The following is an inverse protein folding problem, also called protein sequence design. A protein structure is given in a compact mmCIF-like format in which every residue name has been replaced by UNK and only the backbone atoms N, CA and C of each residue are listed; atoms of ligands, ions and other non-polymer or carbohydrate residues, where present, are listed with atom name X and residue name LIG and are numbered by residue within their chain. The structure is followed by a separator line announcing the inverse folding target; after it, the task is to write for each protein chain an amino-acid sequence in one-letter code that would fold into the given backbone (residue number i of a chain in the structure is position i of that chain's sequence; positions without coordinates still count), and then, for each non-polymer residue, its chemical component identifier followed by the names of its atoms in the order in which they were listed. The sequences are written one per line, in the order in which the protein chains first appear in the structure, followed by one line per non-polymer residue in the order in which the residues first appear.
data_IF_899758758599
#
_entry.id   IF_899758758599
#
_cell.length_a   1.000
_cell.length_b   1.000
_cell.length_c   1.000
_cell.angle_alpha   90.00
_cell.angle_beta   90.00
_cell.angle_gamma   90.00
#
_symmetry.space_group_name_H-M   'P 1'
#
loop_
_entity.id
_entity.type
_entity.pdbx_description
1 polymer ?
#
# COMPACT_ATOMS: atom_id res chain seq x y z
N UNK A 1 20.00 -3.47 -24.76
CA UNK A 1 19.54 -2.23 -24.10
C UNK A 1 19.41 -2.11 -22.70
N UNK A 2 20.70 -1.42 -22.13
CA UNK A 2 20.89 -1.19 -21.06
C UNK A 2 20.16 -0.41 -20.24
N UNK A 3 19.47 -1.42 -19.13
CA UNK A 3 18.42 -1.18 -18.29
C UNK A 3 18.87 -1.06 -16.36
N UNK A 4 19.53 -0.68 -16.36
CA UNK A 4 20.05 0.05 -14.93
C UNK A 4 19.90 1.53 -14.71
N UNK A 5 18.78 1.84 -15.41
CA UNK A 5 18.12 2.77 -14.77
C UNK A 5 17.86 2.57 -13.35
N UNK A 6 18.22 2.94 -11.94
CA UNK A 6 18.10 3.15 -10.90
C UNK A 6 16.78 3.95 -10.46
N UNK A 7 15.65 2.88 -10.11
CA UNK A 7 14.10 3.68 -10.00
C UNK A 7 14.89 4.76 -8.87
N UNK A 8 14.30 6.12 -9.23
CA UNK A 8 14.80 7.07 -8.23
C UNK A 8 13.52 7.66 -7.84
N UNK A 9 13.52 8.15 -6.58
CA UNK A 9 12.33 8.15 -5.66
C UNK A 9 12.22 9.86 -4.63
N UNK A 10 11.79 10.55 -5.07
CA UNK A 10 11.62 11.75 -4.15
C UNK A 10 10.59 11.61 -2.70
N UNK A 11 11.00 11.99 -1.91
CA UNK A 11 10.52 11.58 -0.62
C UNK A 11 9.11 12.81 -0.47
N UNK A 12 8.12 12.65 -0.70
CA UNK A 12 7.04 13.59 -0.81
C UNK A 12 6.58 13.81 0.76
N UNK A 13 6.16 12.80 1.66
CA UNK A 13 6.05 13.09 3.33
C UNK A 13 6.77 11.98 4.12
N UNK A 14 6.93 12.29 5.28
CA UNK A 14 7.88 11.89 6.05
C UNK A 14 7.04 11.35 7.82
N UNK A 15 6.31 10.56 7.83
CA UNK A 15 5.86 10.01 9.38
C UNK A 15 6.60 9.93 10.00
N UNK A 16 5.79 9.54 11.57
CA UNK A 16 6.53 9.16 12.55
C UNK A 16 6.71 6.81 11.77
N UNK A 17 5.24 6.42 11.67
CA UNK A 17 6.08 5.29 11.16
C UNK A 17 5.82 4.60 9.76
N UNK A 18 6.15 5.69 8.85
CA UNK A 18 6.15 5.56 7.71
C UNK A 18 6.92 7.00 6.74
N UNK A 19 7.55 6.26 5.41
CA UNK A 19 7.66 7.83 4.29
C UNK A 19 6.42 7.37 3.30
N UNK A 20 6.19 8.48 2.54
CA UNK A 20 5.73 8.54 1.20
C UNK A 20 6.47 9.02 0.47
N UNK A 21 6.99 7.97 -1.11
CA UNK A 21 7.62 8.79 -1.94
C UNK A 21 6.89 8.55 -3.33
N UNK A 22 7.27 9.11 -4.25
CA UNK A 22 6.95 9.20 -5.36
C UNK A 22 7.93 9.23 -6.26
N UNK A 23 7.68 8.64 -7.26
CA UNK A 23 8.80 7.84 -8.35
C UNK A 23 9.02 8.66 -9.67
N UNK A 24 10.68 9.40 -9.69
CA UNK A 24 10.69 9.80 -11.26
C UNK A 24 10.72 9.36 -12.09
N UNK A 25 10.30 9.82 -13.09
CA UNK A 25 9.46 9.58 -14.65
C UNK A 25 8.32 8.62 -14.57
N UNK A 26 7.96 8.62 -13.36
CA UNK A 26 6.39 7.81 -13.05
C UNK A 26 5.46 8.49 -12.33
N UNK A 27 5.03 9.63 -12.61
CA UNK A 27 4.13 10.55 -11.53
C UNK A 27 2.66 9.57 -11.27
N UNK A 28 2.30 8.12 -11.49
CA UNK A 28 1.00 7.91 -11.66
C UNK A 28 1.32 6.91 -10.16
N UNK A 29 3.00 6.48 -9.87
CA UNK A 29 2.68 5.58 -9.10
C UNK A 29 3.28 6.52 -7.31
N UNK A 30 3.24 6.06 -6.35
CA UNK A 30 3.27 6.56 -4.96
C UNK A 30 3.68 5.05 -4.44
N UNK A 31 4.52 5.31 -3.38
CA UNK A 31 5.13 4.62 -2.39
C UNK A 31 4.93 4.57 -1.44
N UNK A 32 4.80 3.97 -0.27
CA UNK A 32 4.38 3.95 1.40
C UNK A 32 5.26 3.07 1.84
N UNK A 33 6.17 3.17 2.41
CA UNK A 33 7.02 2.48 3.13
C UNK A 33 6.90 2.53 4.57
N UNK A 34 6.99 1.36 5.26
CA UNK A 34 6.64 1.07 6.74
C UNK A 34 8.26 1.26 7.33
N UNK A 35 8.55 2.28 8.43
CA UNK A 35 9.71 2.85 9.06
C UNK A 35 9.64 1.92 10.51
N UNK A 36 8.74 1.62 10.71
CA UNK A 36 7.92 0.51 12.22
C UNK A 36 7.88 -0.49 12.18
N UNK A 37 8.00 -1.41 13.28
CA UNK A 37 7.49 -2.77 13.46
C UNK A 37 6.39 -2.33 13.57
N UNK A 38 5.04 -1.70 13.85
CA UNK A 38 4.16 -1.51 13.65
C UNK A 38 3.47 0.13 13.67
N UNK A 39 2.51 0.11 13.28
CA UNK A 39 1.83 1.41 12.89
C UNK A 39 0.23 1.57 13.60
N UNK A 40 0.22 2.12 14.71
CA UNK A 40 -1.40 1.87 15.11
C UNK A 40 -2.04 2.79 14.34
N UNK A 41 -3.90 2.49 14.98
CA UNK A 41 -4.43 2.99 13.99
C UNK A 41 -5.18 4.17 13.23
N UNK A 42 -4.70 4.94 13.91
CA UNK A 42 -4.65 6.40 13.95
C UNK A 42 -3.87 7.02 12.96
N UNK A 43 -2.21 7.04 13.34
CA UNK A 43 -1.36 7.06 12.15
C UNK A 43 -1.18 6.68 11.18
N UNK A 44 -2.09 5.06 11.20
CA UNK A 44 -2.55 4.24 9.81
C UNK A 44 -3.58 5.18 8.89
N UNK A 45 -4.07 5.43 9.68
CA UNK A 45 -5.12 6.57 8.81
C UNK A 45 -4.63 7.55 8.87
N UNK A 46 -3.78 8.26 9.17
CA UNK A 46 -3.46 9.86 8.99
C UNK A 46 -2.44 9.85 7.74
N UNK A 47 -1.54 8.60 7.58
CA UNK A 47 -0.44 8.03 6.62
C UNK A 47 -0.95 8.19 5.36
N UNK A 48 -2.30 6.92 5.66
CA UNK A 48 -3.27 6.75 4.19
C UNK A 48 -4.15 7.64 3.78
N UNK A 49 -5.11 8.83 4.57
CA UNK A 49 -5.28 10.09 4.35
C UNK A 49 -4.35 11.06 3.34
N UNK A 50 -2.92 11.06 3.53
CA UNK A 50 -2.17 11.79 3.12
C UNK A 50 -1.56 11.42 1.78
N UNK A 51 -1.75 9.67 1.39
CA UNK A 51 -1.76 9.09 -0.07
C UNK A 51 -2.97 9.94 -0.68
N UNK A 52 -3.97 9.76 0.27
CA UNK A 52 -5.52 10.03 -0.46
C UNK A 52 -5.44 11.40 -1.26
N UNK A 53 -4.57 12.62 -0.34
CA UNK A 53 -4.80 13.56 -0.94
C UNK A 53 -3.60 13.48 -2.44
N UNK A 54 -3.06 12.59 -2.59
CA UNK A 54 -1.77 12.67 -3.45
C UNK A 54 -2.62 11.78 -4.59
N UNK A 55 -3.34 10.67 -4.15
CA UNK A 55 -4.30 10.24 -5.52
C UNK A 55 -5.07 11.35 -6.31
N UNK A 56 -5.86 12.60 -5.66
CA UNK A 56 -6.56 13.36 -5.82
C UNK A 56 -5.69 14.33 -6.83
N UNK A 57 -4.45 15.02 -6.40
CA UNK A 57 -3.59 16.15 -6.76
C UNK A 57 -2.93 15.80 -8.05
N UNK A 58 -2.37 14.41 -7.76
CA UNK A 58 -1.15 13.69 -8.89
C UNK A 58 -1.91 12.42 -9.99
N UNK A 59 -3.23 12.55 -9.50
CA UNK A 59 -3.91 11.26 -10.76
C UNK A 59 -3.08 9.49 -10.10
N UNK A 60 -2.35 9.46 -9.08
CA UNK A 60 -2.50 8.15 -8.79
C UNK A 60 -2.89 7.02 -8.94
N UNK A 61 -2.63 5.97 -9.39
CA UNK A 61 -3.12 4.73 -10.09
C UNK A 61 -3.14 3.74 -9.62
N UNK A 62 -1.33 3.53 -8.78
CA UNK A 62 -0.83 2.27 -8.58
C UNK A 62 -0.38 2.73 -7.10
N UNK A 63 -0.52 2.25 -6.30
CA UNK A 63 -0.22 2.46 -4.90
C UNK A 63 1.16 1.18 -4.20
N UNK A 64 2.11 1.67 -4.21
CA UNK A 64 3.21 0.32 -3.84
C UNK A 64 3.34 0.33 -1.91
N UNK A 65 2.98 -0.23 -1.23
CA UNK A 65 2.94 -0.53 -0.20
C UNK A 65 4.42 -1.67 0.70
N UNK A 66 5.03 -0.92 1.24
CA UNK A 66 6.03 -1.22 1.29
C UNK A 66 6.06 -1.72 2.60
N UNK A 67 6.03 -3.29 3.19
CA UNK A 67 5.35 -3.73 5.17
C UNK A 67 6.97 -3.91 5.40
N UNK A 68 7.79 -4.49 4.55
CA UNK A 68 8.99 -5.30 4.97
C UNK A 68 9.75 -5.18 6.62
N UNK A 69 9.22 -3.84 7.14
CA UNK A 69 9.73 -3.56 8.20
C UNK A 69 8.54 -3.78 9.32
N UNK A 70 7.11 -4.33 8.77
CA UNK A 70 6.21 -4.55 10.16
C UNK A 70 6.67 -6.09 10.63
N UNK A 71 6.19 -6.14 11.60
CA UNK A 71 6.65 -7.42 12.91
C UNK A 71 4.78 -7.35 13.23
N UNK A 72 4.35 -6.93 13.19
CA UNK A 72 2.86 -6.60 14.52
C UNK A 72 1.67 -6.64 12.88
N UNK A 73 0.83 -7.55 12.58
CA UNK A 73 -0.45 -7.68 12.05
C UNK A 73 -1.20 -6.63 13.01
N UNK A 74 -1.84 -5.77 11.79
CA UNK A 74 -3.43 -5.03 12.74
C UNK A 74 -4.18 -5.29 12.03
N UNK A 75 -5.46 -6.14 12.59
CA UNK A 75 -6.81 -6.53 11.63
C UNK A 75 -7.52 -4.95 11.36
N UNK A 76 -8.09 -4.53 12.39
CA UNK A 76 -8.73 -2.81 12.86
C UNK A 76 -8.36 -2.48 11.60
N UNK A 77 -6.84 -1.84 11.34
CA UNK A 77 -6.17 -1.10 10.57
C UNK A 77 -6.39 -1.62 9.10
N UNK A 78 -6.05 -2.97 8.66
CA UNK A 78 -6.36 -4.19 7.31
C UNK A 78 -7.87 -3.51 7.35
N UNK A 79 -9.00 -3.75 8.08
CA UNK A 79 -10.33 -3.71 7.50
C UNK A 79 -10.62 -2.29 7.13
N UNK A 80 -10.04 -1.22 7.93
CA UNK A 80 -10.64 -0.33 7.48
C UNK A 80 -10.08 0.34 6.42
N UNK A 81 -8.84 -0.20 6.05
CA UNK A 81 -7.87 0.47 4.80
C UNK A 81 -8.44 -0.40 3.25
N UNK A 82 -9.29 -1.57 3.48
CA UNK A 82 -10.36 -2.57 2.37
C UNK A 82 -11.58 -1.96 2.46
N UNK A 83 -12.19 -1.83 3.14
CA UNK A 83 -13.12 -1.27 3.41
C UNK A 83 -14.28 0.24 3.18
N UNK A 84 -13.06 0.98 3.72
CA UNK A 84 -13.78 2.19 3.22
C UNK A 84 -12.25 3.09 2.40
N UNK A 85 -11.12 3.40 2.97
CA UNK A 85 -10.24 3.72 2.35
C UNK A 85 -10.17 3.38 0.83
N UNK A 86 -9.83 1.83 0.67
CA UNK A 86 -9.97 1.44 -0.78
C UNK A 86 -11.04 2.02 -1.65
N UNK A 87 -12.46 1.98 -1.08
CA UNK A 87 -14.06 1.65 -1.72
C UNK A 87 -13.63 3.55 -2.00
N UNK A 88 -13.04 4.96 -0.99
CA UNK A 88 -13.37 5.97 -1.46
C UNK A 88 -11.77 6.17 -2.39
N UNK A 89 -10.76 5.27 -2.88
CA UNK A 89 -9.75 5.66 -3.17
C UNK A 89 -10.36 5.03 -4.84
N UNK A 90 -10.60 3.99 -5.17
CA UNK A 90 -11.27 3.46 -6.45
C UNK A 90 -12.09 4.26 -7.29
N UNK A 91 -12.87 5.30 -6.59
CA UNK A 91 -13.67 6.37 -7.57
C UNK A 91 -12.50 7.44 -7.84
N UNK A 92 -11.77 7.78 -6.86
CA UNK A 92 -10.34 8.18 -7.50
C UNK A 92 -9.62 7.83 -8.85
N UNK A 93 -9.84 6.50 -8.97
CA UNK A 93 -9.15 5.98 -10.20
C UNK A 93 -7.69 5.09 -9.65
N UNK A 94 -7.28 5.11 -8.12
CA UNK A 94 -6.30 3.97 -7.81
C UNK A 94 -7.42 3.03 -7.71
N UNK A 95 -6.64 2.13 -8.50
CA UNK A 95 -7.03 0.11 -8.91
C UNK A 95 -5.78 -0.84 -8.76
N UNK A 96 -4.87 -0.19 -8.94
CA UNK A 96 -3.46 -0.64 -8.86
C UNK A 96 -2.83 -1.18 -7.47
N UNK A 97 -2.49 -1.85 -6.39
CA UNK A 97 -2.10 -1.90 -5.47
C UNK A 97 -0.67 -3.35 -5.92
N UNK A 98 0.46 -2.66 -5.19
CA UNK A 98 1.29 -4.06 -4.80
C UNK A 98 1.78 -3.91 -3.30
N UNK A 99 2.45 -4.87 -2.72
CA UNK A 99 2.42 -4.88 -1.41
C UNK A 99 3.65 -6.06 -1.37
N UNK A 100 4.57 -5.50 -0.54
CA UNK A 100 5.89 -6.21 0.20
C UNK A 100 5.68 -6.69 1.30
N UNK A 101 5.92 -8.01 1.35
CA UNK A 101 5.49 -8.47 2.89
C UNK A 101 7.21 -8.28 3.51
N UNK A 102 6.71 -8.22 5.18
CA UNK A 102 8.19 -9.42 5.59
C UNK A 102 8.34 -10.45 5.09
N UNK A 103 9.49 -11.19 5.32
CA UNK A 103 10.01 -12.90 5.02
C UNK A 103 9.36 -13.06 6.47
N UNK A 104 7.85 -13.49 6.99
CA UNK A 104 7.99 -13.74 8.23
C UNK A 104 6.60 -14.81 8.04
N UNK A 105 7.16 -16.10 8.35
CA UNK A 105 5.64 -16.65 7.83
C UNK A 105 4.14 -16.37 8.79
N UNK A 106 4.53 -16.07 10.01
CA UNK A 106 3.42 -15.73 10.99
C UNK A 106 2.56 -14.42 10.69
N UNK A 107 3.43 -13.33 10.05
CA UNK A 107 3.07 -12.21 9.78
C UNK A 107 1.74 -12.88 8.24
N UNK A 108 2.67 -13.76 7.78
CA UNK A 108 2.21 -13.96 6.31
C UNK A 108 0.50 -14.36 6.13
N UNK A 109 0.78 -15.31 7.22
CA UNK A 109 -0.69 -16.31 7.49
C UNK A 109 -1.68 -15.19 7.92
N UNK A 110 -1.03 -14.11 9.22
CA UNK A 110 -2.15 -13.25 9.85
C UNK A 110 -2.89 -12.82 8.67
N UNK A 111 -1.86 -11.60 7.72
CA UNK A 111 -2.57 -11.51 6.09
C UNK A 111 -3.28 -12.22 5.94
N UNK A 112 -3.30 -13.19 5.42
CA UNK A 112 -4.20 -14.00 4.78
C UNK A 112 -5.24 -14.44 5.83
N UNK A 113 -5.56 -15.08 6.55
CA UNK A 113 -6.86 -14.87 7.73
C UNK A 113 -7.60 -13.61 7.33
N UNK A 114 -6.31 -12.53 7.94
CA UNK A 114 -7.47 -10.86 7.57
C UNK A 114 -8.46 -10.61 6.34
N UNK A 115 -7.54 -11.22 5.26
CA UNK A 115 -8.41 -10.97 4.14
C UNK A 115 -9.29 -12.06 3.76
N UNK A 116 -9.02 -13.18 4.29
CA UNK A 116 -10.48 -14.29 4.12
C UNK A 116 -11.66 -13.55 5.26
N UNK A 117 -11.31 -13.16 6.33
CA UNK A 117 -12.34 -12.28 7.19
C UNK A 117 -13.00 -11.61 6.41
N UNK A 118 -11.98 -10.35 6.06
CA UNK A 118 -12.75 -9.41 5.16
C UNK A 118 -13.42 -9.62 4.38
N UNK A 119 -13.27 -10.90 3.07
CA UNK A 119 -13.83 -11.29 2.01
C UNK A 119 -15.44 -12.25 2.51
N UNK A 120 -15.25 -12.56 3.33
CA UNK A 120 -16.39 -13.55 4.44
C UNK A 120 -17.45 -12.08 4.60
N UNK A 121 -17.14 -11.23 5.33
CA UNK A 121 -17.47 -10.11 5.97
C UNK A 121 -18.12 -8.44 4.92
N UNK A 122 -17.41 -9.02 3.86
CA UNK A 122 -17.79 -7.65 2.89
C UNK A 122 -17.19 -8.15 1.47
N UNK A 123 -18.31 -9.18 1.07
CA UNK A 123 -18.22 -9.90 -0.38
C UNK A 123 -18.45 -9.22 -1.73
N UNK A 124 -18.80 -7.98 -1.25
CA UNK A 124 -19.26 -6.94 -2.84
C UNK A 124 -18.13 -6.21 -2.35
N UNK A 125 -16.75 -5.95 -1.99
CA UNK A 125 -15.96 -4.28 -1.65
C UNK A 125 -15.68 -4.30 -3.24
N UNK A 126 -15.00 -2.98 -3.29
CA UNK A 126 -14.44 -2.71 -4.42
C UNK A 126 -13.30 -3.17 -4.48
N UNK A 127 -12.58 -3.82 -3.84
CA UNK A 127 -11.00 -4.29 -3.53
C UNK A 127 -10.56 -5.73 -4.57
N UNK A 128 -12.13 -6.07 -4.72
CA UNK A 128 -12.41 -7.54 -5.34
C UNK A 128 -12.32 -6.63 -7.02
N UNK A 129 -12.63 -5.77 -7.41
CA UNK A 129 -12.25 -4.54 -9.04
C UNK A 129 -11.28 -4.22 -8.83
N UNK A 130 -9.79 -4.35 -7.91
CA UNK A 130 -8.72 -3.59 -8.00
C UNK A 130 -7.77 -4.95 -8.34
N UNK A 131 -6.80 -4.05 -8.70
CA UNK A 131 -5.59 -5.23 -9.65
C UNK A 131 -4.64 -5.32 -7.71
N UNK A 132 -5.18 -6.43 -6.97
CA UNK A 132 -3.86 -6.19 -5.80
C UNK A 132 -2.76 -7.68 -5.79
N UNK A 133 -1.81 -7.20 -5.77
CA UNK A 133 -0.27 -8.06 -5.87
C UNK A 133 0.61 -8.13 -5.08
N UNK A 134 1.03 -9.12 -4.25
CA UNK A 134 2.30 -9.33 -3.68
C UNK A 134 3.59 -9.10 -4.90
N UNK A 135 4.38 -8.27 -4.27
CA UNK A 135 6.42 -8.17 -5.02
C UNK A 135 7.24 -8.32 -4.38
N UNK A 136 8.47 -9.40 -4.63
CA UNK A 136 9.09 -9.94 -3.68
C UNK A 136 10.42 -8.38 -3.17
N UNK A 137 10.36 -7.55 -4.69
CA UNK A 137 10.76 -6.12 -4.88
C UNK A 137 10.46 -5.24 -4.80
N UNK A 138 11.48 -4.29 -4.52
CA UNK A 138 10.36 -2.67 -4.93
C UNK A 138 10.65 -2.40 -6.16
N UNK A 139 11.58 -2.71 -7.07
CA UNK A 139 11.59 -2.50 -8.46
C UNK A 139 10.55 -3.36 -9.40
N UNK A 140 10.40 -4.76 -8.64
CA UNK A 140 9.10 -5.33 -9.37
C UNK A 140 8.08 -4.80 -8.98
N UNK A 141 7.58 -4.66 -8.25
CA UNK A 141 6.37 -3.66 -7.43
C UNK A 141 6.08 -2.36 -8.19
N UNK A 142 6.82 -1.79 -8.55
CA UNK A 142 6.40 0.01 -9.24
C UNK A 142 6.67 -0.38 -10.89
N UNK A 143 7.44 -1.52 -11.63
CA UNK A 143 7.33 -1.67 -12.90
C UNK A 143 6.48 -2.76 -13.20
N UNK A 144 5.77 -3.81 -12.54
CA UNK A 144 4.14 -4.79 -12.83
C UNK A 144 3.09 -3.85 -11.99
#
# INVERSE_FOLDING_TARGET
MNLTEKLEMTVARTFKHAVIKTVEGNREVAVVEATATYIPIEQFKEIFAAIGELVKEKKITKLVFDKRKLTVFHQPSMEWYFVEWKEQMFEHGLKTHRKILPQDEVFRQSVKIGREKIKANHPNGKYQHMDIQYAETLEAAILN
#
